data_IF_160944172243
#
_entry.id   IF_160944172243
#
_cell.length_a   1.000
_cell.length_b   1.000
_cell.length_c   1.000
_cell.angle_alpha   90.00
_cell.angle_beta   90.00
_cell.angle_gamma   90.00
#
_symmetry.space_group_name_H-M   'P 1'
#
loop_
_entity.id
_entity.type
_entity.pdbx_description
1 polymer ?
#
# COMPACT_ATOMS: atom_id res chain seq x y z
N UNK A 1 -3.25 -23.58 -7.28
CA UNK A 1 -2.68 -25.03 -6.98
C UNK A 1 -4.03 -25.16 -5.79
N UNK A 2 -4.84 -26.69 -5.56
CA UNK A 2 -5.85 -26.28 -4.37
C UNK A 2 -4.87 -26.92 -3.28
N UNK A 3 -4.12 -25.80 -2.22
CA UNK A 3 -3.93 -26.34 -0.74
C UNK A 3 -4.81 -27.58 -0.12
N UNK A 4 -5.93 -27.33 -0.30
CA UNK A 4 -7.33 -28.51 0.41
C UNK A 4 -7.41 -29.80 -0.42
N UNK A 5 -6.25 -30.14 -1.14
CA UNK A 5 -5.91 -31.52 -2.20
C UNK A 5 -5.48 -32.53 -1.11
N UNK A 6 -4.46 -31.91 -0.43
CA UNK A 6 -3.68 -33.53 0.12
C UNK A 6 -3.89 -33.01 1.82
N UNK A 7 -4.78 -34.46 2.25
CA UNK A 7 -6.22 -34.71 3.48
C UNK A 7 -5.06 -35.10 4.66
N UNK A 8 -3.97 -34.97 4.34
CA UNK A 8 -2.71 -35.53 5.99
C UNK A 8 -2.58 -34.24 6.82
N UNK A 9 -2.77 -33.09 6.13
CA UNK A 9 -3.04 -31.66 7.10
C UNK A 9 -4.14 -31.92 7.77
N UNK A 10 -5.11 -32.55 8.21
CA UNK A 10 -6.13 -32.24 8.60
C UNK A 10 -6.17 -33.40 9.78
N UNK A 11 -5.53 -34.42 9.64
CA UNK A 11 -5.44 -35.43 10.77
C UNK A 11 -4.95 -35.42 11.84
N UNK A 12 -5.04 -34.86 12.88
CA UNK A 12 -4.75 -34.88 14.87
C UNK A 12 -4.44 -36.11 15.04
N UNK A 13 -3.11 -36.24 15.15
CA UNK A 13 -2.46 -37.63 16.39
C UNK A 13 -3.08 -37.67 17.08
N UNK A 14 -3.83 -39.00 17.27
CA UNK A 14 -4.26 -39.23 18.90
C UNK A 14 -3.40 -40.41 19.18
N UNK A 15 -2.98 -40.13 20.90
CA UNK A 15 -2.12 -41.25 21.47
C UNK A 15 -3.57 -41.90 22.76
N UNK A 16 -2.97 -43.11 23.03
CA UNK A 16 -3.46 -44.03 24.04
C UNK A 16 -2.50 -44.73 24.74
N UNK A 17 -3.33 -44.98 25.74
CA UNK A 17 -2.36 -45.55 27.01
C UNK A 17 -1.41 -46.84 26.47
N UNK A 18 -0.51 -47.03 26.62
CA UNK A 18 -0.08 -48.06 26.99
C UNK A 18 1.25 -48.21 25.40
N UNK A 19 0.46 -47.07 24.52
CA UNK A 19 0.94 -47.23 22.91
C UNK A 19 2.27 -46.87 23.06
N UNK A 20 3.74 -47.32 22.58
CA UNK A 20 4.85 -47.04 22.45
C UNK A 20 5.50 -45.85 21.23
N UNK A 21 6.05 -44.82 22.23
CA UNK A 21 6.23 -43.72 21.08
C UNK A 21 7.45 -43.94 20.31
N UNK A 22 7.14 -43.99 18.73
CA UNK A 22 8.38 -43.22 18.37
C UNK A 22 9.00 -41.86 17.36
N UNK A 23 10.22 -41.80 16.33
CA UNK A 23 10.64 -40.74 16.69
C UNK A 23 9.76 -39.55 15.43
N UNK A 24 8.81 -40.93 14.36
CA UNK A 24 7.85 -40.08 13.45
C UNK A 24 6.62 -39.83 14.22
N UNK A 25 6.26 -40.24 15.36
CA UNK A 25 5.13 -39.57 16.16
C UNK A 25 4.70 -38.53 16.97
N UNK A 26 6.35 -37.60 17.22
CA UNK A 26 6.84 -36.41 17.56
C UNK A 26 6.99 -35.81 16.30
N UNK A 27 7.71 -36.21 15.26
CA UNK A 27 7.63 -35.28 14.39
C UNK A 27 6.69 -35.24 13.45
N UNK A 28 5.34 -35.75 13.42
CA UNK A 28 4.31 -35.36 12.55
C UNK A 28 3.25 -34.64 13.63
N UNK A 29 3.49 -34.59 15.09
CA UNK A 29 2.67 -33.44 15.94
C UNK A 29 3.31 -32.06 15.47
N UNK A 30 4.69 -31.70 15.32
CA UNK A 30 5.28 -31.02 14.96
C UNK A 30 5.13 -30.08 13.75
N UNK A 31 4.94 -31.32 12.68
CA UNK A 31 4.68 -31.01 11.65
C UNK A 31 3.46 -30.45 11.60
N UNK A 32 2.69 -30.82 12.46
CA UNK A 32 0.82 -30.82 12.01
C UNK A 32 0.93 -28.98 12.44
N UNK A 33 1.51 -28.94 13.75
CA UNK A 33 1.44 -27.48 14.61
C UNK A 33 2.13 -26.38 13.45
N UNK A 34 3.54 -26.68 12.68
CA UNK A 34 3.97 -25.98 11.98
C UNK A 34 3.32 -25.50 10.97
N UNK A 35 2.94 -26.52 9.86
CA UNK A 35 1.93 -26.51 8.99
C UNK A 35 0.65 -25.54 9.29
N UNK A 36 0.19 -26.22 10.46
CA UNK A 36 -1.15 -24.69 10.93
C UNK A 36 -0.87 -23.78 11.12
N UNK A 37 0.28 -22.90 11.63
CA UNK A 37 0.89 -21.87 11.64
C UNK A 37 1.44 -21.62 10.51
N UNK A 38 1.55 -22.02 9.51
CA UNK A 38 2.05 -21.53 8.33
C UNK A 38 0.20 -21.56 7.37
N UNK A 39 -0.11 -22.13 7.63
CA UNK A 39 -1.50 -21.74 6.89
C UNK A 39 -2.27 -20.47 7.29
N UNK A 40 -2.26 -20.51 8.77
CA UNK A 40 -2.57 -19.10 9.37
C UNK A 40 -2.10 -17.95 8.92
N UNK A 41 -0.70 -17.72 8.95
CA UNK A 41 0.30 -16.90 8.31
C UNK A 41 -0.01 -16.26 6.76
N UNK A 42 -0.24 -17.51 6.04
CA UNK A 42 -0.77 -17.59 4.38
C UNK A 42 -2.05 -16.56 4.48
N UNK A 43 -3.43 -17.33 5.58
CA UNK A 43 -4.27 -16.92 5.40
C UNK A 43 -4.47 -15.29 5.96
N UNK A 44 -3.85 -15.16 7.00
CA UNK A 44 -4.16 -13.38 7.18
C UNK A 44 -2.88 -12.31 7.54
N UNK A 45 -1.94 -12.74 7.04
CA UNK A 45 -0.71 -11.86 6.71
C UNK A 45 -0.52 -11.94 4.79
N UNK A 46 0.35 -10.60 5.10
CA UNK A 46 1.27 -10.51 3.41
C UNK A 46 2.69 -10.99 3.22
N UNK A 47 3.20 -11.55 2.51
CA UNK A 47 4.79 -11.46 2.46
C UNK A 47 5.29 -10.29 2.98
N UNK A 48 6.73 -10.41 3.86
CA UNK A 48 7.31 -8.95 4.23
C UNK A 48 7.82 -9.16 5.94
N UNK A 49 8.24 -8.09 6.40
CA UNK A 49 8.85 -8.02 7.74
C UNK A 49 7.32 -7.71 8.70
N UNK A 50 7.53 -8.99 9.81
CA UNK A 50 6.85 -8.55 10.84
C UNK A 50 7.19 -7.42 11.84
N UNK A 51 8.18 -7.53 11.87
CA UNK A 51 9.05 -7.08 13.13
C UNK A 51 10.40 -7.25 13.28
N UNK A 52 11.04 -5.61 13.37
CA UNK A 52 13.19 -5.79 13.37
C UNK A 52 13.60 -5.80 12.19
N UNK A 53 14.61 -6.87 12.21
CA UNK A 53 15.61 -6.56 10.96
C UNK A 53 15.84 -5.35 10.24
N UNK A 54 16.07 -4.65 11.09
CA UNK A 54 16.33 -3.19 10.91
C UNK A 54 17.71 -2.94 10.24
N UNK A 55 17.99 -2.85 9.19
CA UNK A 55 19.34 -2.76 8.15
C UNK A 55 20.00 -0.93 8.17
N UNK A 56 21.27 -1.33 8.45
CA UNK A 56 22.09 0.00 8.37
C UNK A 56 23.09 -0.49 7.11
N UNK A 57 23.45 0.82 6.60
CA UNK A 57 24.92 1.09 6.11
C UNK A 57 24.97 2.76 5.09
N UNK A 58 25.95 2.84 5.29
CA UNK A 58 26.07 4.42 4.86
C UNK A 58 26.95 4.09 3.87
N UNK A 59 26.86 5.58 2.84
CA UNK A 59 27.33 5.61 1.91
C UNK A 59 29.26 5.46 2.45
N UNK A 60 30.26 4.62 1.35
CA UNK A 60 31.45 4.18 1.83
C UNK A 60 31.85 2.79 2.39
N UNK A 61 30.75 2.58 3.02
CA UNK A 61 30.60 1.57 3.93
C UNK A 61 31.00 0.22 3.05
N UNK A 62 31.56 -1.32 3.64
CA UNK A 62 31.91 -2.42 2.49
C UNK A 62 30.76 -3.37 3.13
N UNK A 63 30.37 -3.35 4.56
CA UNK A 63 29.43 -4.36 4.89
C UNK A 63 27.98 -3.30 5.77
N UNK A 64 27.06 -3.85 5.65
CA UNK A 64 25.89 -3.49 6.17
C UNK A 64 24.99 -4.54 7.55
N UNK A 65 24.78 -3.79 8.62
CA UNK A 65 24.28 -4.60 9.73
C UNK A 65 22.77 -4.96 9.67
N UNK A 66 22.54 -5.97 9.66
CA UNK A 66 21.34 -6.13 10.42
C UNK A 66 21.00 -6.62 11.56
N UNK A 67 19.91 -6.35 11.98
CA UNK A 67 19.67 -6.26 13.39
C UNK A 67 18.42 -7.45 13.63
N UNK A 68 18.77 -8.23 14.33
CA UNK A 68 17.33 -9.36 14.68
C UNK A 68 15.73 -8.61 14.33
N UNK A 69 14.95 -9.90 13.64
CA UNK A 69 13.95 -9.38 13.50
C UNK A 69 13.45 -11.02 13.07
N UNK A 70 11.87 -10.60 12.58
CA UNK A 70 10.93 -11.65 12.30
C UNK A 70 10.21 -11.21 10.90
N UNK A 71 9.87 -12.11 10.17
CA UNK A 71 9.46 -11.72 9.01
C UNK A 71 8.69 -13.21 8.45
N UNK A 72 7.60 -12.81 7.24
CA UNK A 72 6.58 -14.22 7.18
C UNK A 72 7.25 -14.54 5.39
N UNK A 73 7.21 -15.29 5.07
CA UNK A 73 7.31 -15.64 3.10
C UNK A 73 5.91 -15.75 2.75
N UNK A 74 5.74 -15.77 1.52
CA UNK A 74 4.59 -16.41 1.14
C UNK A 74 3.74 -17.57 1.07
N UNK A 75 4.84 -18.55 1.55
CA UNK A 75 4.69 -19.92 2.06
C UNK A 75 4.23 -20.00 3.79
N UNK A 76 3.36 -18.81 4.21
CA UNK A 76 4.01 -18.56 5.48
C UNK A 76 4.55 -18.84 6.59
N UNK A 77 5.74 -18.84 6.12
CA UNK A 77 6.95 -19.59 6.84
C UNK A 77 7.34 -18.07 7.36
N UNK A 78 8.07 -18.81 9.04
CA UNK A 78 8.60 -18.00 9.84
C UNK A 78 10.30 -17.40 9.69
N UNK A 79 10.71 -16.43 9.08
CA UNK A 79 11.99 -16.03 9.48
C UNK A 79 12.49 -15.27 10.27
N UNK A 80 12.94 -15.90 11.21
CA UNK A 80 13.49 -15.48 12.76
C UNK A 80 15.12 -15.33 12.43
N UNK A 81 15.18 -14.05 12.54
CA UNK A 81 17.12 -14.07 13.04
C UNK A 81 17.07 -13.56 14.30
N UNK A 82 17.53 -14.36 15.42
CA UNK A 82 17.90 -13.64 16.35
C UNK A 82 19.01 -12.88 16.80
N UNK A 83 19.67 -12.79 16.39
CA UNK A 83 21.41 -12.12 16.61
C UNK A 83 21.73 -11.62 15.25
N UNK A 84 22.58 -9.93 15.43
CA UNK A 84 23.17 -9.08 14.55
C UNK A 84 23.63 -9.84 13.63
N UNK A 85 23.65 -9.64 12.02
CA UNK A 85 24.30 -10.03 11.27
C UNK A 85 24.91 -9.14 10.55
N UNK A 86 26.48 -9.16 10.02
CA UNK A 86 26.85 -8.31 9.41
C UNK A 86 27.35 -8.97 7.82
N UNK A 87 26.77 -8.52 7.02
CA UNK A 87 26.84 -9.08 5.14
C UNK A 87 27.63 -8.17 4.76
N UNK A 88 29.01 -8.50 4.18
CA UNK A 88 29.85 -7.97 3.12
C UNK A 88 29.24 -7.25 1.97
N UNK A 89 29.43 -6.05 1.74
CA UNK A 89 28.95 -5.46 0.13
C UNK A 89 29.52 -6.34 -1.10
N UNK A 90 29.06 -6.38 -2.09
CA UNK A 90 29.25 -6.94 -3.51
C UNK A 90 30.38 -6.64 -3.50
N UNK A 91 31.63 -7.63 -3.74
CA UNK A 91 32.96 -6.86 -4.18
C UNK A 91 32.52 -6.44 -5.48
N UNK A 92 32.60 -5.70 -6.33
CA UNK A 92 32.00 -5.17 -7.43
C UNK A 92 33.10 -3.38 -7.16
N UNK A 93 33.81 -3.35 -8.96
CA UNK A 93 34.08 -2.12 -9.10
C UNK A 93 33.32 -0.69 -9.61
N UNK A 94 32.36 -2.01 -10.44
CA UNK A 94 31.42 -0.70 -11.13
C UNK A 94 30.49 -1.44 -12.11
N UNK A 95 30.10 -0.89 -12.97
CA UNK A 95 29.09 -1.48 -14.42
C UNK A 95 30.12 -1.93 -15.63
N UNK A 96 29.69 -2.14 -16.92
CA UNK A 96 30.49 -1.64 -17.38
C UNK A 96 30.93 -0.14 -18.38
N UNK A 97 30.08 0.03 -17.66
CA UNK A 97 30.74 1.92 -18.00
C UNK A 97 31.45 2.30 -16.74
N UNK A 98 31.85 1.52 -15.55
CA UNK A 98 32.20 2.56 -14.57
C UNK A 98 31.35 3.11 -13.48
N UNK A 99 30.40 3.29 -14.12
CA UNK A 99 28.85 3.65 -12.75
C UNK A 99 28.27 2.51 -11.80
N UNK A 100 27.51 2.72 -10.71
CA UNK A 100 27.05 2.00 -9.81
C UNK A 100 26.35 0.99 -9.83
N UNK A 101 26.83 0.08 -9.96
CA UNK A 101 25.88 -1.80 -9.67
C UNK A 101 24.48 -1.51 -8.55
N UNK A 102 23.29 -1.63 -9.14
CA UNK A 102 22.66 -1.89 -8.01
C UNK A 102 22.42 -3.07 -7.57
N UNK A 103 21.73 -3.59 -6.45
CA UNK A 103 21.46 -4.56 -5.70
C UNK A 103 20.22 -4.65 -4.85
N UNK A 104 19.29 -6.25 -4.71
CA UNK A 104 18.60 -5.99 -3.38
C UNK A 104 19.20 -6.70 -2.18
N UNK A 105 19.02 -6.42 -1.24
CA UNK A 105 19.44 -7.34 0.02
C UNK A 105 18.36 -8.04 0.00
N UNK A 106 18.34 -9.39 0.19
CA UNK A 106 17.12 -10.14 0.31
C UNK A 106 17.26 -10.85 1.85
N UNK A 107 16.21 -11.58 2.46
CA UNK A 107 16.30 -12.57 3.48
C UNK A 107 15.11 -13.66 3.03
N UNK A 108 15.56 -14.55 3.18
CA UNK A 108 14.38 -16.28 3.22
C UNK A 108 15.08 -17.19 3.96
N UNK A 109 13.46 -17.20 4.13
CA UNK A 109 13.50 -19.23 4.83
C UNK A 109 14.49 -20.03 4.60
N UNK A 110 15.31 -21.01 5.60
CA UNK A 110 16.26 -21.82 4.50
C UNK A 110 15.84 -22.86 4.52
N UNK A 111 16.38 -23.85 2.85
CA UNK A 111 16.13 -25.05 2.71
C UNK A 111 15.74 -26.36 3.81
N UNK A 112 15.13 -27.04 3.88
CA UNK A 112 14.74 -27.98 4.87
C UNK A 112 15.65 -29.03 4.57
N UNK A 113 16.38 -29.39 3.78
CA UNK A 113 17.53 -29.86 3.39
C UNK A 113 18.87 -29.29 3.45
N UNK A 114 19.14 -28.34 3.77
CA UNK A 114 20.18 -27.67 4.06
C UNK A 114 20.42 -27.00 5.63
N UNK A 115 19.38 -27.19 6.33
CA UNK A 115 19.45 -26.93 7.72
C UNK A 115 20.97 -27.46 8.62
N UNK A 116 21.46 -26.85 9.31
CA UNK A 116 22.64 -27.49 9.77
C UNK A 116 22.00 -28.34 11.06
N UNK A 117 22.74 -29.54 11.59
CA UNK A 117 22.76 -29.78 12.94
C UNK A 117 23.01 -29.44 13.99
N UNK A 118 22.92 -27.84 14.96
CA UNK A 118 22.64 -27.26 15.65
C UNK A 118 23.30 -28.36 17.18
N UNK A 119 22.53 -29.50 17.23
CA UNK A 119 22.92 -30.34 18.46
C UNK A 119 22.60 -31.93 17.70
N UNK A 120 23.41 -33.15 17.69
CA UNK A 120 23.97 -34.65 17.50
C UNK A 120 24.00 -35.03 18.18
N UNK A 121 23.48 -36.39 18.84
CA UNK A 121 23.52 -37.67 19.63
C UNK A 121 23.40 -38.63 19.18
N UNK A 122 24.36 -39.23 20.18
CA UNK A 122 24.52 -41.66 19.30
C UNK A 122 23.28 -42.07 19.27
N UNK A 123 23.17 -42.75 18.76
CA UNK A 123 22.09 -43.63 18.93
C UNK A 123 22.51 -44.97 19.79
N UNK A 124 21.39 -45.43 20.41
CA UNK A 124 21.69 -46.66 21.40
C UNK A 124 21.87 -47.84 20.45
N UNK A 125 22.47 -49.04 20.38
CA UNK A 125 22.47 -50.32 20.43
C UNK A 125 22.86 -49.93 18.78
N UNK A 126 23.90 -49.41 18.93
CA UNK A 126 25.02 -49.33 17.20
C UNK A 126 23.66 -48.82 16.17
N UNK A 127 23.25 -47.75 16.36
CA UNK A 127 22.29 -47.11 15.71
C UNK A 127 23.36 -45.96 15.32
N UNK A 128 23.36 -44.99 13.95
CA UNK A 128 23.68 -44.08 13.68
C UNK A 128 23.53 -42.93 14.51
N UNK A 129 24.57 -41.86 14.38
CA UNK A 129 24.19 -40.68 15.10
C UNK A 129 23.59 -39.64 14.28
N UNK A 130 22.40 -39.15 15.04
CA UNK A 130 21.19 -38.32 14.17
C UNK A 130 21.30 -36.67 15.14
N UNK A 131 20.98 -36.13 14.47
CA UNK A 131 20.38 -34.46 14.50
C UNK A 131 19.33 -34.69 15.62
N UNK A 132 19.45 -34.10 16.42
CA UNK A 132 18.10 -33.55 17.68
C UNK A 132 18.17 -32.31 17.48
N UNK A 133 18.46 -31.39 16.57
CA UNK A 133 18.37 -29.34 16.45
C UNK A 133 19.02 -29.74 15.55
N UNK A 134 17.86 -28.63 14.67
CA UNK A 134 18.46 -28.10 13.66
C UNK A 134 18.15 -26.65 13.53
N UNK A 135 19.27 -26.06 13.16
CA UNK A 135 19.12 -24.35 12.86
C UNK A 135 18.76 -23.90 11.79
N UNK A 136 17.22 -23.44 12.12
CA UNK A 136 16.47 -22.39 10.88
C UNK A 136 16.98 -21.18 10.62
N UNK A 137 18.46 -20.81 10.38
CA UNK A 137 18.78 -19.55 10.31
C UNK A 137 18.43 -18.75 9.04
N UNK A 138 18.08 -17.48 8.75
CA UNK A 138 17.66 -16.55 7.47
C UNK A 138 18.54 -17.00 6.51
N UNK A 139 18.25 -17.12 5.62
CA UNK A 139 19.55 -17.31 4.30
C UNK A 139 19.12 -15.28 3.84
N UNK A 140 20.77 -14.56 3.74
CA UNK A 140 20.82 -13.79 3.33
C UNK A 140 20.97 -13.32 2.09
N UNK A 141 20.88 -12.86 0.45
CA UNK A 141 21.43 -12.90 -0.59
C UNK A 141 20.91 -12.11 -1.23
N UNK A 142 22.08 -10.91 -2.33
CA UNK A 142 22.51 -9.87 -2.76
C UNK A 142 22.32 -10.48 -4.08
N UNK A 143 20.53 -9.49 -4.43
CA UNK A 143 20.17 -9.87 -5.72
C UNK A 143 20.75 -8.99 -7.19
N UNK A 144 21.77 -9.49 -7.61
CA UNK A 144 21.90 -8.54 -8.95
C UNK A 144 20.62 -7.43 -9.68
N UNK A 145 20.58 -6.55 -9.64
CA UNK A 145 19.74 -5.68 -10.46
C UNK A 145 20.31 -5.27 -11.70
N UNK A 146 19.25 -5.47 -12.76
CA UNK A 146 19.56 -4.71 -14.65
C UNK A 146 19.67 -3.34 -14.34
N UNK A 147 19.96 -2.73 -15.45
CA UNK A 147 20.19 -1.41 -15.47
C UNK A 147 18.61 -0.52 -15.03
N UNK A 148 18.89 0.74 -14.90
CA UNK A 148 17.34 1.68 -15.18
C UNK A 148 16.89 1.82 -16.55
N UNK A 149 15.80 1.70 -16.40
CA UNK A 149 14.61 2.49 -15.05
C UNK A 149 14.49 1.33 -14.27
N UNK A 150 14.00 -0.62 -14.85
CA UNK A 150 13.12 -1.07 -14.59
C UNK A 150 13.71 -1.99 -12.84
N UNK A 151 14.98 -1.76 -12.93
CA UNK A 151 16.09 -2.50 -12.04
C UNK A 151 15.40 -3.94 -11.25
N UNK A 152 14.90 -4.44 -12.45
CA UNK A 152 14.96 -5.94 -11.87
C UNK A 152 15.91 -6.73 -11.81
N UNK A 153 15.56 -8.23 -10.91
CA UNK A 153 16.47 -8.66 -10.81
C UNK A 153 17.13 -9.38 -12.10
N UNK A 154 18.28 -9.64 -12.58
CA UNK A 154 18.86 -10.04 -13.68
C UNK A 154 18.73 -11.62 -13.69
N UNK A 155 19.30 -12.47 -12.80
CA UNK A 155 18.51 -13.89 -12.39
C UNK A 155 17.38 -14.30 -12.27
N UNK A 156 16.78 -14.81 -13.34
CA UNK A 156 14.85 -15.42 -13.46
C UNK A 156 14.96 -16.44 -12.28
N UNK A 157 16.09 -17.24 -11.84
CA UNK A 157 15.27 -18.04 -10.21
C UNK A 157 15.24 -16.66 -9.17
N UNK A 158 15.94 -15.95 -8.99
CA UNK A 158 16.03 -14.82 -7.68
C UNK A 158 14.80 -13.99 -7.97
N UNK A 159 14.96 -13.48 -9.26
CA UNK A 159 13.34 -12.84 -10.14
C UNK A 159 12.20 -13.30 -9.37
N UNK A 160 11.73 -14.60 -9.71
CA UNK A 160 10.54 -15.30 -9.55
C UNK A 160 10.82 -15.85 -7.97
N UNK A 161 11.67 -16.12 -7.44
CA UNK A 161 11.71 -15.90 -5.85
C UNK A 161 11.20 -14.71 -4.92
N UNK A 162 11.68 -13.52 -5.64
CA UNK A 162 11.36 -12.13 -5.36
C UNK A 162 10.36 -11.82 -5.76
N UNK A 163 9.41 -11.95 -6.80
CA UNK A 163 7.91 -11.57 -7.27
C UNK A 163 7.19 -12.67 -6.71
N UNK A 164 7.18 -14.01 -6.17
CA UNK A 164 6.11 -14.96 -5.31
C UNK A 164 6.78 -14.37 -4.21
N UNK A 165 7.22 -13.51 -3.60
CA UNK A 165 7.32 -13.13 -1.99
C UNK A 165 8.18 -14.51 -1.15
N UNK A 166 8.87 -15.33 -1.62
CA UNK A 166 9.82 -16.09 -1.25
C UNK A 166 11.03 -15.53 -0.19
N UNK A 167 11.20 -14.49 -1.48
CA UNK A 167 12.64 -13.72 -1.01
C UNK A 167 12.39 -12.06 -0.77
N UNK A 168 12.28 -11.88 0.22
CA UNK A 168 11.51 -10.80 1.14
C UNK A 168 12.96 -9.64 1.23
N UNK A 169 12.47 -8.32 0.61
CA UNK A 169 13.76 -7.13 0.39
C UNK A 169 13.51 -6.48 1.10
N UNK A 170 14.87 -6.93 2.36
CA UNK A 170 15.28 -5.58 3.00
C UNK A 170 15.81 -4.22 2.88
N UNK A 171 16.81 -4.44 1.66
CA UNK A 171 17.03 -3.15 1.30
C UNK A 171 17.53 -2.81 0.16
N UNK A 172 17.50 -1.69 -0.78
CA UNK A 172 18.23 -1.54 -2.06
C UNK A 172 19.81 -0.76 -1.95
N UNK A 173 20.57 -1.50 -2.43
CA UNK A 173 22.20 -0.66 -2.60
C UNK A 173 22.57 -0.72 -4.13
N UNK A 174 23.13 0.60 -4.15
CA UNK A 174 24.10 1.10 -5.09
C UNK A 174 25.84 0.63 -4.68
N UNK A 175 26.10 0.36 -5.37
CA UNK A 175 27.52 -0.50 -5.10
C UNK A 175 28.73 0.18 -6.05
N UNK A 176 29.39 0.96 -5.57
CA UNK A 176 30.78 1.06 -6.61
C UNK A 176 32.28 1.28 -5.77
N UNK A 177 33.07 0.56 -6.63
CA UNK A 177 34.33 0.32 -5.74
C UNK A 177 34.14 -0.43 -4.56
N UNK A 178 33.65 -1.66 -4.46
CA UNK A 178 33.59 -2.33 -3.87
C UNK A 178 32.53 -1.78 -2.16
N UNK A 179 32.09 -0.73 -2.35
CA UNK A 179 31.54 -0.59 -1.38
C UNK A 179 30.32 0.41 -1.61
N UNK A 180 29.36 0.82 -0.57
CA UNK A 180 28.20 1.48 -0.75
C UNK A 180 28.68 3.10 -1.29
N UNK A 181 27.77 3.37 -2.55
CA UNK A 181 28.14 4.72 -3.21
C UNK A 181 26.95 5.50 -2.77
N UNK A 182 26.13 5.17 -2.10
CA UNK A 182 24.79 5.64 -1.21
C UNK A 182 24.38 4.96 -0.46
N UNK A 183 23.48 5.72 1.14
CA UNK A 183 23.60 4.86 1.61
C UNK A 183 22.54 4.04 1.74
N UNK A 184 21.83 3.05 2.23
CA UNK A 184 20.92 2.02 1.92
C UNK A 184 19.29 2.38 1.62
N UNK A 185 19.05 1.96 0.45
CA UNK A 185 17.18 2.11 0.45
C UNK A 185 16.44 1.58 1.23
N UNK A 186 15.38 1.87 1.85
CA UNK A 186 14.55 0.85 2.67
C UNK A 186 13.24 0.93 1.60
N UNK A 187 12.96 1.77 0.74
CA UNK A 187 11.87 1.90 -0.33
C UNK A 187 11.21 0.51 -0.63
N UNK A 188 11.54 -0.63 -0.60
CA UNK A 188 11.53 -1.67 -1.51
C UNK A 188 11.64 -2.31 -0.50
N UNK A 189 11.15 -2.50 0.77
CA UNK A 189 11.02 -3.07 2.07
C UNK A 189 9.28 -3.34 2.07
N UNK A 190 8.83 -4.20 2.40
CA UNK A 190 7.19 -4.86 2.83
C UNK A 190 7.18 -5.25 4.36
N UNK A 191 5.70 -4.88 4.72
CA UNK A 191 5.42 -4.94 5.93
C UNK A 191 4.51 -6.52 6.31
N UNK A 192 4.85 -7.52 6.89
CA UNK A 192 3.89 -8.91 7.10
C UNK A 192 2.41 -8.32 7.38
N UNK A 193 2.31 -7.31 8.40
CA UNK A 193 1.18 -6.74 8.36
C UNK A 193 0.04 -7.03 6.95
N UNK A 194 -1.09 -7.45 6.79
CA UNK A 194 -2.20 -7.33 5.67
C UNK A 194 -2.05 -5.18 5.43
N UNK A 195 -1.79 -5.30 4.14
CA UNK A 195 -2.80 -4.03 3.86
C UNK A 195 -3.86 -4.24 4.06
N UNK A 196 -3.72 -3.30 5.03
CA UNK A 196 -5.18 -2.63 5.15
C UNK A 196 -6.69 -2.59 4.59
N UNK A 197 -7.37 -3.46 4.83
CA UNK A 197 -8.39 -3.64 3.83
C UNK A 197 -9.12 -2.66 3.98
N UNK A 198 -9.22 -1.17 3.27
CA UNK A 198 -9.38 0.09 3.29
C UNK A 198 -10.69 0.23 3.48
N UNK A 199 -11.33 0.40 4.73
CA UNK A 199 -12.78 0.81 4.94
C UNK A 199 -13.15 1.87 3.92
N UNK A 200 -14.27 1.19 2.73
CA UNK A 200 -14.57 1.86 1.65
C UNK A 200 -15.78 2.08 1.89
N UNK A 201 -16.62 3.46 1.64
CA UNK A 201 -17.77 3.73 1.90
C UNK A 201 -18.33 4.62 0.63
N UNK A 202 -19.56 4.94 0.14
CA UNK A 202 -20.23 5.63 -0.80
C UNK A 202 -21.37 6.10 -0.64
N UNK A 203 -21.73 7.12 -1.04
CA UNK A 203 -23.18 7.63 -0.87
C UNK A 203 -23.52 8.87 -2.32
N UNK A 204 -24.99 8.95 -2.24
CA UNK A 204 -25.01 10.12 -2.86
C UNK A 204 -26.32 11.69 -2.40
N UNK A 205 -25.18 12.49 -2.17
CA UNK A 205 -26.06 13.94 -1.52
C UNK A 205 -26.75 14.26 -2.10
N UNK A 206 -27.62 14.26 -1.77
CA UNK A 206 -29.30 15.51 -2.60
C UNK A 206 -29.32 16.50 -1.55
N UNK A 207 -30.34 17.13 -2.39
CA UNK A 207 -30.82 18.34 -1.06
C UNK A 207 -29.89 19.48 -0.57
N UNK A 208 -28.57 19.55 -1.10
CA UNK A 208 -27.57 20.29 -0.73
C UNK A 208 -27.93 21.92 -0.93
N UNK A 209 -27.26 22.38 0.69
CA UNK A 209 -27.43 23.91 0.93
C UNK A 209 -26.01 24.30 0.02
N UNK A 210 -26.63 24.70 -1.25
CA UNK A 210 -25.20 25.44 -2.12
C UNK A 210 -24.75 27.00 -1.53
N UNK A 211 -23.95 27.17 -0.82
CA UNK A 211 -23.48 28.91 -0.40
C UNK A 211 -22.70 29.30 -1.55
N UNK A 212 -23.21 30.47 -1.80
CA UNK A 212 -22.51 31.80 -2.73
C UNK A 212 -21.49 32.84 -1.56
N UNK A 213 -20.25 33.02 -2.09
CA UNK A 213 -19.85 34.01 -1.43
C UNK A 213 -20.41 34.65 -1.02
N UNK A 214 -19.99 35.55 0.23
CA UNK A 214 -20.34 37.35 0.61
C UNK A 214 -19.58 38.11 0.41
N UNK A 215 -19.89 38.78 -1.10
CA UNK A 215 -18.83 39.73 -1.65
C UNK A 215 -18.68 40.20 -3.15
N UNK A 216 -18.29 40.92 -3.77
CA UNK A 216 -18.30 40.77 -5.34
C UNK A 216 -18.12 39.41 -5.42
N UNK A 217 -18.79 39.07 -6.61
CA UNK A 217 -18.71 37.18 -7.42
C UNK A 217 -17.14 37.54 -8.08
N UNK A 218 -16.37 38.35 -8.19
CA UNK A 218 -15.14 37.98 -8.53
C UNK A 218 -14.19 38.42 -7.93
N UNK A 219 -13.15 37.74 -7.54
CA UNK A 219 -11.64 37.52 -7.34
C UNK A 219 -10.70 37.96 -8.60
N UNK A 220 -11.77 38.05 -9.80
CA UNK A 220 -10.51 38.36 -11.31
C UNK A 220 -10.57 36.66 -11.20
N UNK A 221 -10.78 35.34 -11.00
CA UNK A 221 -10.46 34.21 -10.77
C UNK A 221 -12.37 33.16 -11.15
N UNK A 222 -13.37 33.59 -10.97
CA UNK A 222 -14.19 33.12 -11.06
C UNK A 222 -15.19 33.37 -9.34
N UNK A 223 -16.38 32.72 -9.86
CA UNK A 223 -17.37 32.42 -8.92
C UNK A 223 -16.89 31.15 -7.81
N UNK A 224 -16.67 30.87 -6.54
CA UNK A 224 -16.75 29.95 -6.01
C UNK A 224 -18.21 29.64 -5.32
N UNK A 225 -18.70 28.45 -5.42
CA UNK A 225 -19.89 27.29 -4.76
C UNK A 225 -19.60 26.53 -3.95
N UNK A 226 -19.81 26.36 -3.12
CA UNK A 226 -19.59 25.28 -1.57
C UNK A 226 -21.07 24.51 -1.27
N UNK A 227 -20.83 23.60 -0.81
CA UNK A 227 -21.46 22.81 -0.09
C UNK A 227 -21.40 21.81 0.89
N UNK A 228 -21.50 21.91 2.10
CA UNK A 228 -20.93 20.64 2.96
C UNK A 228 -21.94 19.08 3.00
N UNK A 229 -20.68 17.98 2.86
CA UNK A 229 -21.23 16.94 2.72
C UNK A 229 -21.33 16.00 4.10
N UNK A 230 -21.80 15.42 5.05
CA UNK A 230 -22.11 14.90 5.72
C UNK A 230 -21.68 13.46 5.26
N UNK A 231 -21.12 12.48 6.13
CA UNK A 231 -20.94 11.25 5.68
C UNK A 231 -20.76 10.62 7.10
N UNK A 232 -21.60 10.81 8.21
CA UNK A 232 -21.58 10.39 9.40
C UNK A 232 -21.86 8.61 9.24
N UNK A 233 -23.22 8.49 8.29
CA UNK A 233 -23.80 7.23 8.33
C UNK A 233 -21.89 6.15 7.24
N UNK A 234 -21.46 6.80 7.07
CA UNK A 234 -20.62 6.09 6.62
C UNK A 234 -19.46 5.43 7.94
N UNK A 235 -19.38 5.84 9.06
CA UNK A 235 -19.27 5.40 9.96
C UNK A 235 -17.21 5.38 10.12
N UNK A 236 -16.41 6.10 9.15
CA UNK A 236 -15.27 6.42 9.51
C UNK A 236 -14.77 6.35 10.81
N UNK A 237 -13.39 6.25 11.29
CA UNK A 237 -13.01 6.32 12.47
C UNK A 237 -11.91 6.88 12.20
N UNK A 238 -11.20 7.66 11.82
CA UNK A 238 -10.32 8.52 10.92
C UNK A 238 -10.58 9.36 10.01
N UNK A 239 -10.44 10.28 9.33
CA UNK A 239 -10.22 11.35 7.87
C UNK A 239 -9.81 10.58 7.00
N UNK A 240 -11.23 10.00 5.80
CA UNK A 240 -10.31 9.21 5.08
C UNK A 240 -10.21 10.31 3.03
N UNK A 241 -9.64 9.56 2.71
CA UNK A 241 -8.86 10.06 1.28
C UNK A 241 -10.38 9.92 0.57
N UNK A 242 -11.58 11.15 0.30
CA UNK A 242 -12.06 11.43 -0.26
C UNK A 242 -12.07 11.82 -1.74
N UNK A 243 -13.15 11.33 -2.61
CA UNK A 243 -13.17 11.61 -3.65
C UNK A 243 -14.71 11.90 -4.51
N UNK A 244 -15.12 12.85 -5.18
CA UNK A 244 -16.46 13.18 -5.07
C UNK A 244 -16.26 13.53 -6.61
N UNK A 245 -17.43 14.02 -7.19
CA UNK A 245 -18.34 14.04 -8.45
C UNK A 245 -19.58 15.02 -8.41
N UNK A 246 -19.38 16.11 -8.93
CA UNK A 246 -20.62 16.93 -9.17
C UNK A 246 -21.79 16.26 -10.25
N UNK A 247 -22.76 16.00 -9.91
CA UNK A 247 -23.53 15.36 -10.67
C UNK A 247 -24.64 16.77 -10.91
N UNK A 248 -25.95 16.37 -12.65
CA UNK A 248 -26.80 17.68 -12.64
C UNK A 248 -26.35 18.02 -14.22
N UNK A 249 -27.37 19.22 -14.43
CA UNK A 249 -27.15 19.82 -15.37
C UNK A 249 -26.33 21.10 -15.08
N UNK A 250 -25.46 21.43 -16.41
CA UNK A 250 -24.72 22.34 -16.43
C UNK A 250 -25.31 24.00 -17.13
N UNK A 251 -26.55 23.76 -17.54
CA UNK A 251 -26.85 24.48 -18.13
C UNK A 251 -28.20 25.43 -17.51
N UNK A 252 -27.71 26.85 -16.95
CA UNK A 252 -28.42 27.69 -16.50
C UNK A 252 -29.35 28.78 -17.12
N UNK A 253 -30.05 29.13 -16.76
CA UNK A 253 -31.01 30.01 -17.67
C UNK A 253 -30.75 31.55 -16.58
N UNK A 254 -30.49 32.73 -17.07
CA UNK A 254 -30.48 33.36 -16.16
C UNK A 254 -31.81 34.46 -16.78
N UNK A 255 -32.37 35.51 -15.84
CA UNK A 255 -33.30 36.60 -16.08
C UNK A 255 -32.53 37.80 -15.76
N UNK A 256 -32.15 38.62 -17.10
CA UNK A 256 -31.39 39.88 -16.92
C UNK A 256 -32.00 40.95 -17.53
N UNK A 257 -32.64 42.26 -16.95
CA UNK A 257 -33.14 43.22 -17.42
C UNK A 257 -34.22 42.69 -18.68
N UNK A 258 -35.10 41.74 -18.23
CA UNK A 258 -36.10 41.17 -18.93
C UNK A 258 -35.95 40.36 -20.18
N UNK A 259 -34.47 40.12 -19.99
CA UNK A 259 -34.08 38.87 -21.32
C UNK A 259 -33.95 37.39 -20.60
N UNK A 260 -33.29 36.48 -20.89
CA UNK A 260 -33.03 34.98 -20.70
C UNK A 260 -31.76 34.94 -21.47
N UNK A 261 -30.82 34.49 -20.41
CA UNK A 261 -29.95 34.10 -20.57
C UNK A 261 -29.40 33.40 -20.26
N UNK A 262 -28.34 32.08 -21.31
CA UNK A 262 -27.94 30.82 -21.17
C UNK A 262 -27.11 30.91 -20.72
N UNK A 263 -26.68 29.89 -20.02
CA UNK A 263 -24.65 29.87 -19.13
C UNK A 263 -24.81 28.50 -19.00
N UNK A 264 -23.22 28.05 -19.36
CA UNK A 264 -22.94 26.80 -18.92
C UNK A 264 -22.07 26.97 -17.85
N UNK A 265 -22.33 26.94 -16.37
CA UNK A 265 -21.50 26.74 -15.53
C UNK A 265 -21.25 25.04 -15.25
N UNK A 266 -19.81 24.88 -15.26
CA UNK A 266 -18.49 24.53 -15.11
C UNK A 266 -17.53 24.61 -14.18
N UNK A 267 -16.53 24.00 -13.62
CA UNK A 267 -15.58 24.67 -12.50
C UNK A 267 -15.07 23.07 -12.19
N UNK A 268 -13.53 24.02 -11.86
CA UNK A 268 -13.01 22.93 -10.59
C UNK A 268 -13.37 22.47 -9.30
N UNK A 269 -13.25 21.28 -9.16
CA UNK A 269 -13.99 20.79 -7.86
C UNK A 269 -12.47 20.36 -7.33
N UNK A 270 -12.68 21.32 -5.62
CA UNK A 270 -11.48 21.04 -4.34
C UNK A 270 -12.58 20.08 -3.61
N UNK A 271 -12.17 19.56 -2.64
CA UNK A 271 -12.66 19.13 -1.71
C UNK A 271 -11.62 20.00 -0.45
N UNK A 272 -12.28 20.20 0.71
CA UNK A 272 -11.56 21.38 1.42
C UNK A 272 -12.37 20.49 2.93
N UNK A 273 -11.56 20.70 4.07
CA UNK A 273 -11.98 20.64 5.34
C UNK A 273 -12.40 18.79 5.76
N UNK A 274 -11.50 18.07 4.88
CA UNK A 274 -12.29 16.35 5.25
C UNK A 274 -11.65 16.24 6.49
N UNK A 275 -12.65 15.48 7.33
CA UNK A 275 -13.02 14.77 8.27
C UNK A 275 -13.72 13.16 8.60
N UNK A 276 -13.69 12.53 9.58
CA UNK A 276 -14.22 11.67 9.65
C UNK A 276 -16.30 11.62 9.38
N UNK A 277 -16.46 12.81 9.58
CA UNK A 277 -17.66 12.44 9.37
C UNK A 277 -18.47 13.61 7.99
N UNK A 278 -17.43 13.91 7.53
CA UNK A 278 -17.95 14.67 6.15
C UNK A 278 -16.82 15.60 6.02
N UNK A 279 -17.00 16.39 4.75
CA UNK A 279 -15.94 17.64 3.86
C UNK A 279 -17.07 18.26 3.00
N UNK A 280 -16.26 19.11 3.28
CA UNK A 280 -16.55 21.01 1.99
C UNK A 280 -16.45 20.61 0.80
N UNK A 281 -17.74 20.31 -0.27
CA UNK A 281 -17.41 20.39 -1.58
C UNK A 281 -17.12 21.96 -2.06
N UNK A 282 -16.48 22.09 -3.11
CA UNK A 282 -16.15 23.11 -3.53
C UNK A 282 -15.87 23.47 -5.21
N UNK A 283 -16.67 24.11 -6.24
CA UNK A 283 -16.78 24.56 -6.95
C UNK A 283 -16.40 25.83 -7.51
N UNK A 284 -15.22 25.41 -7.93
CA UNK A 284 -15.21 26.81 -8.75
C UNK A 284 -15.01 27.42 -10.07
N UNK A 285 -16.43 28.44 -10.40
CA UNK A 285 -16.91 27.99 -11.78
C UNK A 285 -15.57 29.29 -12.36
N UNK A 286 -15.41 29.71 -13.72
CA UNK A 286 -14.07 30.68 -14.20
C UNK A 286 -15.84 31.76 -14.33
N UNK A 287 -14.91 33.15 -14.29
CA UNK A 287 -15.94 33.88 -14.73
C UNK A 287 -16.14 34.20 -15.84
N UNK A 288 -15.33 33.84 -17.30
CA UNK A 288 -15.53 33.76 -18.72
C UNK A 288 -16.68 32.71 -18.89
N UNK A 289 -16.99 32.21 -17.87
CA UNK A 289 -18.29 31.54 -18.57
C UNK A 289 -19.60 31.57 -17.85
N UNK A 290 -19.39 33.10 -17.26
CA UNK A 290 -20.45 33.90 -16.94
C UNK A 290 -20.45 35.22 -17.92
N UNK A 291 -19.74 35.99 -17.99
CA UNK A 291 -19.55 37.12 -18.51
C UNK A 291 -18.48 36.57 -19.94
N UNK A 292 -19.04 37.38 -21.16
CA UNK A 292 -18.28 37.53 -22.45
C UNK A 292 -17.40 39.16 -21.89
N UNK A 293 -15.99 39.11 -22.67
CA UNK A 293 -15.54 40.24 -22.73
C UNK A 293 -14.95 40.52 -24.16
N UNK A 294 -15.20 41.67 -25.01
CA UNK A 294 -16.16 42.59 -24.19
C UNK A 294 -17.78 42.74 -24.38
N UNK A 295 -17.99 42.90 -23.27
CA UNK A 295 -19.46 42.93 -22.62
C UNK A 295 -20.72 43.37 -24.22
N UNK A 296 -21.14 42.54 -24.57
CA UNK A 296 -22.39 42.60 -25.48
C UNK A 296 -23.88 42.82 -25.35
N UNK A 297 -24.07 44.12 -25.19
CA UNK A 297 -25.54 44.25 -25.22
C UNK A 297 -26.32 43.11 -25.61
N UNK A 298 -26.30 42.47 -26.46
CA UNK A 298 -26.86 41.38 -26.97
C UNK A 298 -27.08 40.05 -26.33
N UNK A 299 -26.00 40.08 -25.18
CA UNK A 299 -25.95 38.87 -24.08
C UNK A 299 -25.46 39.35 -22.68
N UNK A 300 -26.21 40.23 -21.70
CA UNK A 300 -25.98 41.29 -20.77
C UNK A 300 -25.35 39.80 -19.55
N UNK A 301 -24.60 39.92 -18.66
CA UNK A 301 -23.54 39.67 -17.99
C UNK A 301 -24.80 39.24 -16.74
N UNK A 302 -25.17 37.98 -16.44
CA UNK A 302 -26.20 37.26 -15.21
C UNK A 302 -25.54 37.79 -14.15
N UNK A 303 -24.43 38.14 -13.43
CA UNK A 303 -24.13 39.00 -12.51
C UNK A 303 -24.36 40.41 -12.03
N UNK A 304 -24.61 41.16 -12.94
CA UNK A 304 -25.65 42.20 -13.21
C UNK A 304 -26.71 42.07 -12.50
N UNK A 305 -27.67 40.85 -12.52
CA UNK A 305 -28.92 41.12 -12.26
C UNK A 305 -28.84 40.92 -10.99
N UNK A 306 -30.00 42.03 -10.10
CA UNK A 306 -30.14 42.02 -9.00
C UNK A 306 -30.08 40.75 -7.86
N UNK A 307 -31.09 39.84 -8.62
CA UNK A 307 -31.38 38.54 -7.97
C UNK A 307 -30.64 36.98 -8.76
N UNK A 308 -29.53 37.47 -9.53
CA UNK A 308 -28.68 36.74 -10.44
C UNK A 308 -28.18 35.56 -9.03
N UNK A 309 -27.95 35.81 -7.36
CA UNK A 309 -27.65 34.74 -6.13
C UNK A 309 -29.02 33.85 -6.23
N UNK A 310 -30.05 34.32 -6.04
CA UNK A 310 -31.17 34.07 -5.72
C UNK A 310 -31.55 32.89 -7.03
N UNK A 311 -31.81 33.41 -8.19
CA UNK A 311 -31.59 32.27 -9.41
C UNK A 311 -30.65 31.26 -9.30
N UNK A 312 -29.59 31.45 -9.37
CA UNK A 312 -28.33 30.70 -9.15
C UNK A 312 -28.40 29.45 -8.13
N UNK A 313 -28.89 29.80 -6.37
CA UNK A 313 -29.13 29.05 -5.82
C UNK A 313 -30.45 28.30 -5.89
N UNK A 314 -31.28 28.76 -6.48
CA UNK A 314 -32.79 27.96 -7.04
C UNK A 314 -32.14 26.63 -7.81
N UNK A 315 -31.43 27.07 -8.59
CA UNK A 315 -30.94 26.39 -9.89
C UNK A 315 -30.31 25.24 -9.54
N UNK A 316 -29.13 25.91 -8.57
CA UNK A 316 -28.56 24.63 -8.25
C UNK A 316 -29.02 23.34 -7.12
N UNK A 317 -29.76 23.60 -6.23
CA UNK A 317 -30.36 23.58 -5.26
C UNK A 317 -31.49 22.41 -5.82
N UNK A 318 -31.97 22.78 -6.98
CA UNK A 318 -32.91 21.67 -7.65
C UNK A 318 -32.14 20.61 -8.98
N UNK A 319 -30.70 21.16 -9.22
CA UNK A 319 -30.44 20.23 -10.46
C UNK A 319 -29.17 19.41 -9.73
N UNK A 320 -28.50 20.10 -8.56
CA UNK A 320 -27.00 19.83 -8.28
C UNK A 320 -27.20 18.51 -7.09
N UNK A 321 -26.42 17.54 -7.30
CA UNK A 321 -26.07 16.70 -6.19
C UNK A 321 -24.38 16.00 -6.64
N UNK A 322 -24.04 15.42 -5.10
CA UNK A 322 -22.65 15.04 -5.65
C UNK A 322 -22.92 13.35 -4.90
N UNK A 323 -21.84 12.55 -6.06
CA UNK A 323 -21.59 11.42 -5.50
C UNK A 323 -20.37 11.31 -4.59
N UNK A 324 -19.67 10.62 -3.79
CA UNK A 324 -18.89 10.77 -3.32
C UNK A 324 -18.36 9.09 -2.68
N UNK A 325 -16.94 8.72 -2.71
CA UNK A 325 -16.55 7.67 -2.00
C UNK A 325 -15.72 8.07 -0.86
N UNK A 326 -15.25 7.61 0.05
CA UNK A 326 -14.36 7.63 0.86
C UNK A 326 -13.30 6.25 1.38
N UNK A 327 -12.02 6.12 1.17
CA UNK A 327 -11.58 5.10 1.38
C UNK A 327 -10.71 5.77 2.82
N UNK A 328 -10.41 4.70 3.72
CA UNK A 328 -9.87 4.75 5.03
C UNK A 328 -8.67 3.56 5.25
N UNK A 329 -7.41 4.02 5.00
CA UNK A 329 -6.66 2.93 5.63
C UNK A 329 -5.61 3.92 6.14
#
# INVERSE_FOLDING_TARGET
>A
MSIIGETRFVERNQFFNGQRLFASDLQGVEELNRQMRWLHNQSLHQPGIGAGFAISGNKGDRQVVIQPGYAIDADGREIVLTETVIEPVPPVAGDDFGGPVFFDLTVSYPDEHTLNAAETREGVCGTARGAIRLREAPVFCWVRLGAPPDQLPIDKTLSDAVVKGLHLRLARAQVLNCKLDRPLSLAQRRNAKPAEQPYMACDHATQLQWKLPNGPTSLGVGLQITASIDTKAAGFRTPPCYSAQLLGSREFNFRVNNRDVKRMLDGFVILLAASKSGFDFSLLVPDSLLSRVPENPEDPNPQAAPDFKEQLTRQTDANWTVDWIGVEG
#
